data_IF_075388790556
#
_entry.id   IF_075388790556
#
_cell.length_a   1.000
_cell.length_b   1.000
_cell.length_c   1.000
_cell.angle_alpha   90.00
_cell.angle_beta   90.00
_cell.angle_gamma   90.00
#
_symmetry.space_group_name_H-M   'P 1'
#
loop_
_entity.id
_entity.type
_entity.pdbx_description
1 polymer ?
#
# COMPACT_ATOMS: atom_id res chain seq x y z
N UNK A 1 21.74 11.59 7.79
CA UNK A 1 22.21 11.28 6.15
C UNK A 1 21.67 9.86 5.41
N UNK A 2 21.94 8.92 6.74
CA UNK A 2 21.78 8.02 6.43
C UNK A 2 19.72 7.28 6.54
N UNK A 3 19.63 8.46 7.57
CA UNK A 3 17.78 7.79 7.54
C UNK A 3 17.06 8.81 6.13
N UNK A 4 17.14 9.72 5.74
CA UNK A 4 16.82 10.18 4.41
C UNK A 4 16.86 9.43 3.37
N UNK A 5 17.88 8.72 2.61
CA UNK A 5 18.02 7.46 1.91
C UNK A 5 17.46 6.72 1.95
N UNK A 6 17.49 6.21 3.39
CA UNK A 6 16.38 4.69 3.52
C UNK A 6 14.75 5.04 3.03
N UNK A 7 14.49 6.54 4.02
CA UNK A 7 12.63 6.93 3.39
C UNK A 7 13.22 6.87 1.74
N UNK A 8 13.70 7.74 1.48
CA UNK A 8 13.77 8.11 -0.07
C UNK A 8 13.69 5.89 -0.61
N UNK A 9 14.61 5.17 -0.75
CA UNK A 9 14.19 4.03 -0.91
C UNK A 9 12.96 3.42 -0.91
N UNK A 10 12.44 3.63 0.57
CA UNK A 10 11.08 3.25 0.35
C UNK A 10 9.89 3.77 0.39
N UNK A 11 10.20 4.84 -0.40
CA UNK A 11 8.91 5.95 -0.98
C UNK A 11 9.45 5.52 -2.23
N UNK A 12 9.99 5.49 -3.26
CA UNK A 12 10.50 4.96 -4.33
C UNK A 12 9.85 3.38 -4.48
N UNK A 13 10.45 2.47 -3.58
CA UNK A 13 9.65 0.70 -3.73
C UNK A 13 8.10 0.74 -3.81
N UNK A 14 7.72 1.43 -2.86
CA UNK A 14 6.14 1.44 -2.57
C UNK A 14 5.35 2.50 -2.72
N UNK A 15 5.65 3.63 -3.45
CA UNK A 15 4.82 4.75 -4.25
C UNK A 15 3.73 4.03 -5.14
N UNK A 16 4.30 2.88 -5.75
CA UNK A 16 3.20 2.43 -6.80
C UNK A 16 2.09 1.80 -6.00
N UNK A 17 2.24 1.17 -4.73
CA UNK A 17 1.33 0.31 -3.83
C UNK A 17 0.46 1.55 -3.41
N UNK A 18 1.01 2.25 -2.72
CA UNK A 18 0.46 3.55 -2.36
C UNK A 18 -0.97 4.54 -3.02
N UNK A 19 -0.36 4.51 -4.54
CA UNK A 19 -1.09 5.30 -5.59
C UNK A 19 -2.08 4.23 -6.12
N UNK A 20 -1.77 2.64 -5.75
CA UNK A 20 -3.31 2.08 -5.82
C UNK A 20 -3.56 2.18 -4.87
N UNK A 21 -3.52 2.37 -3.79
CA UNK A 21 -4.32 2.65 -2.59
C UNK A 21 -5.34 3.47 -2.80
N UNK A 22 -4.87 4.61 -3.22
CA UNK A 22 -5.01 6.42 -3.22
C UNK A 22 -4.73 6.67 -4.31
N UNK A 23 -5.96 6.62 -4.86
CA UNK A 23 -5.84 7.29 -6.32
C UNK A 23 -5.65 8.67 -6.48
N UNK A 24 -5.47 9.71 -5.48
CA UNK A 24 -4.97 11.10 -5.61
C UNK A 24 -3.63 10.69 -5.16
N UNK A 25 -2.58 11.63 -6.32
CA UNK A 25 -1.43 11.29 -6.09
C UNK A 25 -0.55 12.14 -5.28
N UNK A 26 -1.41 13.42 -4.58
CA UNK A 26 -0.53 13.67 -3.56
C UNK A 26 -0.88 13.28 -2.03
N UNK A 27 -2.03 12.75 -2.00
CA UNK A 27 -2.56 11.71 -0.88
C UNK A 27 -1.52 10.34 -0.71
N UNK A 28 -1.72 9.96 -2.03
CA UNK A 28 -0.67 8.69 -1.80
C UNK A 28 0.79 9.10 -1.73
N UNK A 29 1.17 10.02 -1.87
CA UNK A 29 2.71 10.28 -1.76
C UNK A 29 3.30 11.03 -0.20
N UNK A 30 1.88 11.56 0.24
CA UNK A 30 2.01 11.94 1.53
C UNK A 30 1.82 10.83 2.49
N UNK A 31 1.19 9.86 2.00
CA UNK A 31 1.19 8.48 2.82
C UNK A 31 2.21 7.90 2.52
N UNK A 32 3.02 7.37 1.58
CA UNK A 32 4.29 6.75 1.61
C UNK A 32 4.93 7.45 1.90
N UNK A 33 4.94 8.59 2.30
CA UNK A 33 6.21 9.40 3.22
C UNK A 33 6.20 9.34 4.80
N UNK A 34 4.75 9.88 4.80
CA UNK A 34 4.57 9.25 6.52
C UNK A 34 4.56 8.04 6.67
N UNK A 35 4.44 6.86 6.52
CA UNK A 35 4.79 5.73 6.19
C UNK A 35 5.94 5.02 6.82
N UNK A 36 6.91 5.75 5.44
CA UNK A 36 8.47 5.57 5.68
C UNK A 36 9.09 6.31 6.99
N UNK A 37 8.64 7.41 6.89
CA UNK A 37 8.92 8.19 8.25
C UNK A 37 8.84 7.63 9.50
N UNK A 38 7.36 6.91 9.82
CA UNK A 38 7.40 6.64 11.26
C UNK A 38 7.70 5.58 11.22
N UNK A 39 8.34 4.27 9.87
CA UNK A 39 9.17 3.36 9.63
C UNK A 39 10.21 3.72 10.79
N UNK A 40 11.19 3.98 10.02
CA UNK A 40 12.53 4.53 10.59
C UNK A 40 12.60 4.72 11.49
N UNK A 41 11.42 5.71 11.93
CA UNK A 41 11.60 6.58 13.15
C UNK A 41 11.12 5.37 14.51
N UNK A 42 10.75 4.39 14.37
CA UNK A 42 10.14 3.20 15.55
C UNK A 42 11.26 2.04 15.37
N UNK A 43 12.13 1.89 14.33
CA UNK A 43 12.91 0.52 13.78
C UNK A 43 14.45 0.93 13.53
N UNK A 44 15.65 1.47 14.22
CA UNK A 44 16.69 1.94 13.72
C UNK A 44 17.60 0.64 13.65
N UNK A 45 17.13 -0.23 13.41
CA UNK A 45 18.03 -1.57 12.58
C UNK A 45 17.36 -1.29 11.17
N UNK A 46 16.21 -0.97 10.66
CA UNK A 46 15.65 -0.86 9.38
C UNK A 46 16.46 -1.36 8.10
N UNK A 47 17.66 -0.83 8.13
CA UNK A 47 18.68 -0.14 7.06
C UNK A 47 19.55 -1.69 6.85
N UNK A 48 19.31 -2.86 7.51
CA UNK A 48 20.06 -4.04 7.10
C UNK A 48 18.66 -5.70 6.29
N UNK A 49 17.02 -4.75 6.51
CA UNK A 49 16.32 -5.66 6.40
C UNK A 49 15.52 -5.34 5.18
N UNK A 50 15.70 -4.47 4.58
CA UNK A 50 14.93 -3.80 3.30
C UNK A 50 14.34 -4.89 2.51
N UNK A 51 15.61 -5.94 1.89
CA UNK A 51 15.43 -7.49 1.38
C UNK A 51 15.06 -8.80 2.01
N UNK A 52 14.07 -8.26 3.35
CA UNK A 52 13.74 -9.24 4.20
C UNK A 52 11.73 -9.37 3.66
N UNK A 53 11.55 -10.41 3.19
CA UNK A 53 9.33 -10.18 3.56
C UNK A 53 9.00 -10.35 4.24
N UNK A 54 9.65 -10.33 5.85
CA UNK A 54 9.19 -10.34 6.69
C UNK A 54 9.28 -8.77 6.84
N UNK A 55 9.86 -7.62 6.52
CA UNK A 55 10.01 -6.57 6.41
C UNK A 55 8.84 -5.96 5.79
N UNK A 56 8.80 -6.11 4.31
CA UNK A 56 8.03 -5.96 3.59
C UNK A 56 6.58 -6.17 3.71
N UNK A 57 6.08 -7.30 4.35
CA UNK A 57 5.37 -7.42 4.78
C UNK A 57 4.43 -6.69 6.03
N UNK A 58 5.27 -6.41 7.09
CA UNK A 58 4.73 -5.13 7.85
C UNK A 58 5.01 -3.65 7.56
N UNK A 59 5.61 -3.58 6.54
CA UNK A 59 5.63 -2.00 6.01
C UNK A 59 4.17 -1.65 4.87
N UNK A 60 3.73 -2.92 4.39
CA UNK A 60 2.76 -3.13 3.76
C UNK A 60 1.67 -2.72 4.45
N UNK A 61 1.40 -3.69 5.70
CA UNK A 61 0.40 -3.45 6.60
C UNK A 61 0.04 -2.53 6.91
N UNK A 62 2.09 -1.41 7.51
CA UNK A 62 1.45 -0.28 8.02
C UNK A 62 1.12 0.96 6.28
N UNK A 63 1.18 0.45 5.74
CA UNK A 63 0.68 1.47 4.20
C UNK A 63 -1.03 1.23 4.08
N UNK A 64 -1.48 0.23 4.12
CA UNK A 64 -2.58 -0.38 4.39
C UNK A 64 -3.35 0.18 5.26
N UNK A 65 -3.10 0.33 6.34
CA UNK A 65 -3.61 0.55 7.61
C UNK A 65 -3.81 1.66 7.89
N UNK A 66 -2.32 2.78 7.48
CA UNK A 66 -2.58 4.29 7.35
C UNK A 66 -3.87 4.63 6.24
N UNK A 67 -3.48 4.50 5.09
CA UNK A 67 -4.25 4.32 3.60
C UNK A 67 -6.12 4.08 4.23
N UNK A 68 -6.63 3.08 4.92
CA UNK A 68 -7.82 2.82 5.28
C UNK A 68 -8.44 3.49 6.23
N UNK A 69 -7.42 4.23 7.52
CA UNK A 69 -7.91 5.29 8.42
C UNK A 69 -8.24 6.62 7.37
N UNK A 70 -7.03 7.01 6.93
CA UNK A 70 -7.33 8.40 5.77
C UNK A 70 -8.74 8.26 4.91
N UNK A 71 -9.01 6.78 4.32
CA UNK A 71 -10.03 7.07 3.36
C UNK A 71 -11.51 7.28 3.98
N UNK A 72 -11.12 6.50 5.36
CA UNK A 72 -12.78 6.60 6.76
C UNK A 72 -12.72 7.66 7.23
N UNK A 73 -11.60 8.89 6.92
CA UNK A 73 -11.80 10.63 7.36
C UNK A 73 -12.01 11.09 6.29
N UNK A 74 -12.41 10.82 4.94
CA UNK A 74 -12.49 10.95 3.95
C UNK A 74 -14.15 10.76 3.44
N UNK A 75 -14.54 9.29 3.70
CA UNK A 75 -16.08 8.77 3.06
C UNK A 75 -17.07 9.15 3.90
N UNK A 76 -16.70 9.69 5.21
CA UNK A 76 -17.84 10.40 6.20
C UNK A 76 -19.10 11.50 5.14
N UNK A 77 -18.43 11.65 3.73
CA UNK A 77 -18.91 12.38 2.69
C UNK A 77 -19.57 12.11 1.45
N UNK A 78 -19.69 10.50 1.30
CA UNK A 78 -19.96 10.43 -0.13
C UNK A 78 -20.39 8.59 -0.36
N UNK A 79 -21.62 8.07 -0.09
CA UNK A 79 -21.86 6.99 -0.09
C UNK A 79 -22.67 6.90 -1.98
N UNK A 80 -21.37 5.59 -2.65
CA UNK A 80 -21.74 4.88 -3.82
C UNK A 80 -20.38 4.44 -4.40
N UNK A 81 -20.48 2.83 -4.46
CA UNK A 81 -19.82 2.30 -5.04
C UNK A 81 -18.18 2.37 -5.20
N UNK A 82 -17.56 3.01 -4.28
CA UNK A 82 -16.31 3.47 -4.50
C UNK A 82 -15.25 1.92 -4.12
N UNK A 83 -14.29 0.72 -4.84
CA UNK A 83 -13.69 0.54 -4.47
C UNK A 83 -13.07 0.90 -3.08
N UNK A 84 -13.10 0.53 -2.25
CA UNK A 84 -12.48 0.86 -0.90
C UNK A 84 -10.80 0.49 -1.11
N UNK A 85 -10.25 1.44 0.01
CA UNK A 85 -9.14 1.12 0.09
C UNK A 85 -8.42 -0.59 0.46
N UNK A 86 -9.83 -0.71 1.28
CA UNK A 86 -9.77 -2.54 1.98
C UNK A 86 -9.68 -3.10 0.50
N UNK A 87 -10.75 -3.04 -0.49
CA UNK A 87 -10.69 -3.57 -1.44
C UNK A 87 -9.35 -3.63 -2.46
N UNK A 88 -8.76 -2.74 -2.62
CA UNK A 88 -7.93 -2.58 -3.45
C UNK A 88 -6.48 -3.40 -2.65
N UNK A 89 -6.80 -3.06 -1.29
CA UNK A 89 -5.23 -3.76 -1.00
C UNK A 89 -5.93 -5.29 -0.53
N UNK A 90 -6.75 -5.89 -0.86
CA UNK A 90 -7.04 -7.41 -0.78
C UNK A 90 -6.91 -7.72 -2.17
N UNK A 91 -7.32 -6.72 -3.27
CA UNK A 91 -6.42 -7.35 -4.86
C UNK A 91 -5.50 -7.22 -5.28
N UNK A 92 -4.45 -6.25 -4.13
CA UNK A 92 -3.14 -5.85 -4.35
C UNK A 92 -2.34 -7.49 -4.21
N UNK A 93 -2.36 -7.46 -2.72
CA UNK A 93 -2.01 -8.83 -1.80
C UNK A 93 -2.52 -10.18 -3.00
N UNK A 94 -3.00 -10.34 -3.40
CA UNK A 94 -3.79 -11.34 -3.93
C UNK A 94 -2.75 -11.39 -5.40
N UNK A 95 -3.18 -10.32 -6.38
CA UNK A 95 -2.91 -10.30 -8.02
C UNK A 95 -1.44 -10.31 -8.11
N UNK A 96 -1.11 -9.16 -7.25
CA UNK A 96 0.84 -8.54 -7.25
C UNK A 96 1.20 -9.28 -6.06
N UNK A 97 0.93 -9.86 -5.31
CA UNK A 97 1.98 -10.62 -4.20
C UNK A 97 1.70 -12.39 -4.33
N UNK A 98 0.80 -12.68 -4.70
CA UNK A 98 0.38 -14.16 -4.44
C UNK A 98 0.07 -14.52 -3.21
N UNK A 99 -0.41 -13.88 -2.34
CA UNK A 99 -0.73 -13.47 -0.87
C UNK A 99 -1.93 -15.13 -0.83
N UNK A 100 -1.96 -16.38 0.03
CA UNK A 100 -2.91 -16.85 0.12
C UNK A 100 -4.48 -15.83 0.66
N UNK A 101 -5.59 -16.66 0.49
CA UNK A 101 -6.75 -15.83 0.95
C UNK A 101 -6.79 -15.61 2.71
N UNK A 102 -6.08 -16.81 3.39
CA UNK A 102 -5.89 -16.68 4.68
C UNK A 102 -5.11 -15.66 4.95
N UNK A 103 -4.18 -15.51 4.81
CA UNK A 103 -3.28 -14.53 4.84
C UNK A 103 -3.31 -13.13 4.71
N UNK A 104 -3.92 -13.04 3.50
CA UNK A 104 -4.73 -11.51 3.79
C UNK A 104 -5.55 -11.38 4.98
N UNK A 105 -7.04 -12.29 4.82
CA UNK A 105 -7.75 -11.95 5.86
C UNK A 105 -6.81 -11.56 7.62
N UNK A 106 -5.88 -12.35 7.41
CA UNK A 106 -5.29 -11.96 8.46
C UNK A 106 -4.69 -10.13 8.69
N UNK A 107 -3.69 -10.17 7.77
CA UNK A 107 -3.48 -8.84 6.86
C UNK A 107 -4.07 -7.75 7.10
N UNK A 108 -5.54 -8.08 7.14
CA UNK A 108 -6.32 -6.67 6.85
C UNK A 108 -7.33 -6.80 7.55
N UNK A 109 -7.35 -7.84 8.13
CA UNK A 109 -8.36 -7.83 9.66
C UNK A 109 -10.16 -8.13 9.18
N UNK A 110 -10.03 -8.38 8.16
CA UNK A 110 -11.58 -8.80 7.64
C UNK A 110 -11.46 -10.86 7.28
N UNK A 111 -12.87 -11.42 7.09
CA UNK A 111 -12.92 -12.25 6.98
C UNK A 111 -12.83 -12.94 5.48
N UNK A 112 -12.40 -13.97 5.77
CA UNK A 112 -12.17 -15.34 3.96
C UNK A 112 -13.21 -14.65 3.15
N UNK A 113 -14.18 -14.48 3.31
CA UNK A 113 -15.50 -14.71 2.92
C UNK A 113 -15.57 -13.31 2.14
N UNK A 114 -14.91 -12.25 2.90
CA UNK A 114 -14.63 -10.86 2.15
C UNK A 114 -13.93 -10.87 1.12
N UNK A 115 -12.37 -11.16 1.98
CA UNK A 115 -10.98 -11.51 0.80
C UNK A 115 -11.68 -11.95 -0.60
N UNK A 116 -13.10 -13.43 -0.23
CA UNK A 116 -13.41 -13.50 -1.78
C UNK A 116 -14.21 -12.59 -2.58
N UNK A 117 -14.94 -12.21 -1.43
CA UNK A 117 -16.17 -10.85 -2.25
C UNK A 117 -15.12 -9.89 -3.25
N UNK A 118 -14.26 -9.76 -2.71
CA UNK A 118 -13.04 -8.34 -3.28
C UNK A 118 -12.38 -9.16 -4.40
N UNK A 119 -11.99 -10.51 -4.25
CA UNK A 119 -11.57 -11.04 -5.87
C UNK A 119 -12.51 -11.18 -6.47
N UNK A 120 -13.40 -12.56 -6.50
CA UNK A 120 -14.77 -12.26 -7.37
C UNK A 120 -15.32 -11.04 -8.28
N UNK A 121 -15.34 -9.75 -7.59
CA UNK A 121 -15.27 -8.61 -8.16
C UNK A 121 -14.46 -7.80 -8.72
N UNK A 122 -13.34 -8.65 -8.73
CA UNK A 122 -12.52 -7.86 -9.99
C UNK A 122 -12.96 -8.61 -11.41
N UNK A 123 -13.24 -7.09 -12.04
CA UNK A 123 -13.12 -6.79 -13.91
C UNK A 123 -12.28 -8.08 -14.28
N UNK A 124 -12.68 -8.53 -14.77
CA UNK A 124 -11.41 -9.31 -16.17
C UNK A 124 -11.01 -8.31 -16.78
N UNK A 125 -10.32 -7.06 -16.52
CA UNK A 125 -9.45 -6.18 -17.11
C UNK A 125 -8.67 -5.84 -16.26
N UNK A 126 -6.99 -6.19 -16.59
CA UNK A 126 -5.62 -6.23 -16.59
C UNK A 126 -5.26 -4.88 -16.04
N UNK A 127 -5.47 -4.75 -14.92
CA UNK A 127 -4.85 -3.78 -13.51
C UNK A 127 -3.41 -3.64 -14.49
N UNK A 128 -3.03 -2.46 -15.09
CA UNK A 128 -1.99 -2.18 -15.75
C UNK A 128 -1.41 -1.35 -14.06
N UNK A 129 -0.18 -1.74 -13.43
CA UNK A 129 0.59 -0.82 -12.42
C UNK A 129 1.41 0.11 -13.59
N UNK A 130 1.29 1.20 -13.71
CA UNK A 130 2.30 1.94 -14.60
C UNK A 130 3.53 1.57 -14.16
N UNK A 131 4.36 1.53 -14.59
CA UNK A 131 6.21 1.45 -14.62
C UNK A 131 6.70 2.37 -14.49
N UNK A 132 7.89 2.87 -13.20
CA UNK A 132 8.59 3.44 -13.45
C UNK A 132 8.06 5.37 -13.28
N UNK A 133 8.63 5.47 -12.00
CA UNK A 133 8.29 6.87 -11.58
C UNK A 133 10.24 7.76 -12.28
N UNK A 134 9.52 7.90 -13.67
CA UNK A 134 10.77 8.76 -14.36
C UNK A 134 11.04 9.95 -13.82
N UNK A 135 11.92 9.93 -12.99
CA UNK A 135 12.52 11.08 -12.09
C UNK A 135 13.19 12.32 -13.03
N UNK A 136 12.03 12.90 -13.48
CA UNK A 136 12.47 14.44 -14.32
C UNK A 136 14.21 14.88 -14.26
N UNK A 137 14.61 14.08 -14.79
CA UNK A 137 16.17 14.88 -15.37
C UNK A 137 16.08 16.17 -15.38
N UNK A 138 16.39 17.18 -14.34
CA UNK A 138 16.34 18.66 -14.97
C UNK A 138 17.35 18.91 -15.87
N UNK A 139 17.09 19.68 -16.71
CA UNK A 139 18.07 20.25 -17.71
C UNK A 139 18.28 21.36 -17.52
#
# INVERSE_FOLDING_TARGET
MVKKELIRKLVDEFYQVANYLIQDQLQAMQLIIDVATGFVAQDSQTLYKIDNEYFERKFLLKLVSLAKQRSEQILNSRSGNINTVEQRACIYLFEFKGEAVDNISEILRISQQQVLSYIDQLPHKSINLNESFDGRTIN
#
